data_IF_260460232684
#
_entry.id   IF_260460232684
#
_cell.length_a   1.000
_cell.length_b   1.000
_cell.length_c   1.000
_cell.angle_alpha   90.00
_cell.angle_beta   90.00
_cell.angle_gamma   90.00
#
_symmetry.space_group_name_H-M   'P 1'
#
loop_
_entity.id
_entity.type
_entity.pdbx_description
1 polymer ?
#
# COMPACT_ATOMS: atom_id res chain seq x y z
N UNK A 1 -6.05 -4.03 21.16
CA UNK A 1 -4.81 -2.75 21.76
C UNK A 1 -3.89 -2.54 21.12
N UNK A 2 -2.76 -2.45 21.01
CA UNK A 2 -1.43 -2.03 19.96
C UNK A 2 -0.84 -3.07 20.07
N UNK A 3 -1.09 -3.84 20.71
CA UNK A 3 0.15 -5.52 20.90
C UNK A 3 -0.99 -6.20 19.66
N UNK A 4 -2.15 -6.02 19.85
CA UNK A 4 -2.99 -7.22 18.92
C UNK A 4 -3.02 -6.56 16.98
N UNK A 5 -2.50 -4.95 17.00
CA UNK A 5 -2.30 -4.56 15.70
C UNK A 5 -1.19 -5.32 15.56
N UNK A 6 -0.19 -5.16 16.42
CA UNK A 6 1.16 -6.02 16.26
C UNK A 6 0.91 -7.26 15.36
N UNK A 7 0.62 -7.85 16.56
CA UNK A 7 -0.02 -9.49 16.46
C UNK A 7 -0.36 -9.76 14.35
N UNK A 8 -1.30 -8.57 14.40
CA UNK A 8 -1.73 -8.80 12.78
C UNK A 8 -0.98 -7.87 11.65
N UNK A 9 -0.20 -6.67 11.98
CA UNK A 9 1.12 -6.87 10.95
C UNK A 9 1.62 -7.98 11.31
N UNK A 10 2.57 -8.62 12.23
CA UNK A 10 3.54 -9.96 11.91
C UNK A 10 2.48 -10.89 11.50
N UNK A 11 1.47 -11.44 11.51
CA UNK A 11 1.10 -12.36 10.63
C UNK A 11 1.03 -11.96 8.86
N UNK A 12 0.52 -10.98 9.07
CA UNK A 12 0.34 -10.14 7.53
C UNK A 12 1.83 -10.05 6.94
N UNK A 13 3.01 -9.64 7.70
CA UNK A 13 4.27 -9.91 7.09
C UNK A 13 4.88 -11.19 6.57
N UNK A 14 4.19 -12.33 7.81
CA UNK A 14 4.81 -14.04 7.49
C UNK A 14 4.13 -14.53 6.73
N UNK A 15 3.15 -13.62 5.72
CA UNK A 15 2.11 -14.61 4.50
C UNK A 15 2.67 -13.32 3.33
N UNK A 16 3.53 -12.23 3.61
CA UNK A 16 3.97 -11.81 2.75
C UNK A 16 5.34 -12.74 1.77
N UNK A 17 4.77 -12.75 0.47
CA UNK A 17 5.53 -13.48 -0.33
C UNK A 17 6.75 -12.71 -0.98
N UNK A 18 7.89 -12.63 -0.04
CA UNK A 18 9.18 -12.19 -0.17
C UNK A 18 9.99 -12.68 -1.40
N UNK A 19 9.74 -12.18 -2.74
CA UNK A 19 10.73 -12.73 -3.70
C UNK A 19 11.55 -11.70 -3.53
N UNK A 20 12.64 -12.05 -2.78
CA UNK A 20 13.96 -11.76 -2.67
C UNK A 20 14.72 -11.21 -3.77
N UNK A 21 15.67 -10.19 -4.47
CA UNK A 21 16.43 -10.37 -5.38
C UNK A 21 17.87 -9.93 -5.39
N UNK A 22 18.49 -10.39 -6.33
CA UNK A 22 20.14 -10.08 -5.74
C UNK A 22 20.46 -8.47 -5.96
N UNK A 23 19.48 -7.70 -6.44
CA UNK A 23 19.49 -6.05 -6.48
C UNK A 23 18.83 -5.75 -5.22
N UNK A 24 17.96 -6.21 -4.48
CA UNK A 24 17.78 -5.73 -3.30
C UNK A 24 16.74 -6.83 -2.52
N UNK A 25 17.52 -7.25 -1.43
CA UNK A 25 17.13 -8.01 -0.48
C UNK A 25 15.93 -7.57 0.37
N UNK A 26 15.57 -6.27 0.35
CA UNK A 26 14.24 -5.67 1.16
C UNK A 26 13.48 -5.04 0.58
N UNK A 27 13.40 -4.89 -0.84
CA UNK A 27 12.23 -4.26 -1.60
C UNK A 27 10.99 -5.42 -1.79
N UNK A 28 10.17 -5.15 -1.08
CA UNK A 28 8.95 -5.61 -1.08
C UNK A 28 8.22 -5.32 -2.48
N UNK A 29 8.08 -6.04 -3.51
CA UNK A 29 7.80 -5.98 -4.71
C UNK A 29 6.30 -6.47 -4.96
N UNK A 30 5.52 -5.91 -3.70
CA UNK A 30 3.80 -5.95 -3.63
C UNK A 30 3.80 -4.80 -2.71
N UNK A 31 2.44 -4.24 -2.91
CA UNK A 31 2.17 -3.55 -2.33
C UNK A 31 1.35 -3.55 -0.80
N UNK A 32 1.52 -3.25 0.47
CA UNK A 32 0.98 -3.54 1.31
C UNK A 32 0.18 -2.80 2.27
N UNK A 33 -1.43 -2.95 2.16
CA UNK A 33 -2.21 -1.77 2.74
C UNK A 33 -2.82 -2.60 4.36
N UNK A 34 -2.31 -1.74 5.35
CA UNK A 34 -3.05 -2.47 6.83
C UNK A 34 -4.00 -1.30 6.99
N UNK A 35 -5.37 -1.74 7.18
CA UNK A 35 -6.29 -1.14 7.49
C UNK A 35 -7.13 -1.23 8.67
N UNK A 36 -6.75 0.04 9.03
CA UNK A 36 -7.60 0.37 10.99
C UNK A 36 -8.90 0.48 11.05
N UNK A 37 -9.89 0.15 11.45
CA UNK A 37 -10.91 0.49 11.64
C UNK A 37 -11.69 1.18 12.74
N UNK A 38 -11.93 2.36 12.91
CA UNK A 38 -12.45 2.55 14.40
C UNK A 38 -13.73 2.38 14.43
N UNK A 39 -14.91 2.05 15.40
CA UNK A 39 -16.29 2.28 15.55
C UNK A 39 -16.43 2.25 16.98
N UNK A 40 -16.69 3.61 17.08
CA UNK A 40 -17.51 3.85 18.23
C UNK A 40 -19.09 4.10 18.03
N UNK A 41 -19.90 2.66 19.32
CA UNK A 41 -20.76 2.82 18.77
C UNK A 41 -21.34 3.21 20.66
N UNK A 42 -22.20 3.67 20.66
CA UNK A 42 -22.78 4.48 21.75
C UNK A 42 -22.44 5.42 22.79
N UNK A 43 -22.91 6.13 23.95
CA UNK A 43 -22.86 7.62 24.05
C UNK A 43 -23.91 8.43 24.66
N UNK A 44 -23.90 9.07 25.38
CA UNK A 44 -25.13 9.71 26.01
C UNK A 44 -26.03 10.44 24.68
N UNK A 45 -25.35 10.46 24.00
CA UNK A 45 -25.58 11.17 22.57
C UNK A 45 -26.56 9.99 21.67
N UNK A 46 -26.39 9.26 21.83
CA UNK A 46 -26.97 7.97 20.92
C UNK A 46 -26.09 7.86 19.57
N UNK A 47 -24.81 8.46 19.54
CA UNK A 47 -23.95 9.11 17.91
C UNK A 47 -23.30 7.57 17.59
N UNK A 48 -23.09 7.07 16.08
CA UNK A 48 -22.14 5.95 15.62
C UNK A 48 -21.45 6.45 15.05
N UNK A 49 -20.28 6.14 15.13
CA UNK A 49 -18.96 7.37 14.40
C UNK A 49 -18.32 5.93 13.72
N UNK A 50 -17.74 5.83 12.36
CA UNK A 50 -17.09 4.65 12.34
C UNK A 50 -16.15 5.42 11.57
N UNK A 51 -14.90 5.44 11.29
CA UNK A 51 -13.57 5.91 11.07
C UNK A 51 -12.61 5.06 10.26
N UNK A 52 -11.93 5.13 9.16
CA UNK A 52 -10.92 4.07 8.30
C UNK A 52 -9.85 4.82 8.59
N UNK A 53 -8.99 4.17 9.12
CA UNK A 53 -7.31 4.63 8.43
C UNK A 53 -6.44 3.67 7.72
N UNK A 54 -5.50 3.97 6.77
CA UNK A 54 -5.08 2.78 5.62
C UNK A 54 -3.30 3.68 5.82
N UNK A 55 -2.96 2.76 6.04
CA UNK A 55 -1.18 2.46 6.29
C UNK A 55 -0.89 1.79 5.00
N UNK A 56 -0.10 2.45 3.96
CA UNK A 56 -0.14 2.02 2.86
C UNK A 56 1.71 1.94 2.50
N UNK A 57 2.54 0.71 2.59
CA UNK A 57 3.45 0.56 2.12
C UNK A 57 3.47 0.25 0.84
N UNK A 58 4.01 1.01 0.00
CA UNK A 58 4.26 1.19 -1.35
C UNK A 58 5.52 0.38 -2.31
N UNK A 59 5.52 -0.53 -2.70
CA UNK A 59 6.38 -0.98 -3.58
C UNK A 59 7.61 0.11 -4.09
N UNK A 60 9.04 -0.04 -4.62
CA UNK A 60 9.57 0.53 -5.27
C UNK A 60 9.20 1.06 -6.63
N UNK A 61 9.63 2.21 -7.05
CA UNK A 61 9.27 2.22 -8.10
C UNK A 61 10.93 2.39 -9.12
N UNK A 62 10.85 1.78 -9.59
CA UNK A 62 12.18 1.03 -10.58
C UNK A 62 12.02 1.56 -12.24
N UNK A 63 13.33 1.58 -12.70
CA UNK A 63 13.61 1.95 -13.70
C UNK A 63 14.01 0.79 -14.70
N UNK A 64 12.80 0.20 -15.46
CA UNK A 64 13.02 -0.57 -16.49
C UNK A 64 14.50 -0.65 -17.19
N UNK A 65 14.94 0.22 -17.69
CA UNK A 65 16.20 0.40 -18.56
C UNK A 65 17.31 0.24 -17.52
N UNK A 66 17.01 0.12 -16.51
CA UNK A 66 18.17 0.41 -15.23
C UNK A 66 18.29 -1.24 -14.79
N UNK A 67 17.33 -1.86 -14.63
CA UNK A 67 17.36 -2.76 -13.94
C UNK A 67 17.90 -4.17 -14.53
N UNK A 68 18.14 -4.26 -16.02
CA UNK A 68 18.32 -5.59 -17.02
C UNK A 68 17.48 -6.45 -16.55
N UNK A 69 15.90 -6.39 -16.15
CA UNK A 69 15.09 -7.58 -16.24
C UNK A 69 14.42 -8.37 -16.81
N UNK A 70 14.52 -9.68 -16.94
CA UNK A 70 13.83 -10.18 -18.38
C UNK A 70 12.55 -10.99 -17.78
N UNK A 71 11.67 -11.55 -18.42
CA UNK A 71 11.09 -12.55 -18.74
C UNK A 71 10.05 -12.13 -17.82
N UNK A 72 9.48 -13.17 -16.46
CA UNK A 72 8.72 -13.05 -15.46
C UNK A 72 9.01 -11.47 -14.45
N UNK A 73 9.75 -11.25 -14.32
CA UNK A 73 10.52 -10.87 -13.99
C UNK A 73 10.44 -8.99 -14.14
N UNK A 74 10.38 -8.97 -15.56
CA UNK A 74 9.69 -7.86 -16.16
C UNK A 74 8.43 -7.35 -16.32
N UNK A 75 7.22 -8.39 -16.15
CA UNK A 75 5.99 -8.32 -16.45
C UNK A 75 5.90 -7.45 -14.46
N UNK A 76 6.21 -8.25 -13.82
CA UNK A 76 5.74 -7.51 -12.53
C UNK A 76 6.13 -6.55 -12.28
N UNK A 77 7.27 -5.92 -12.64
CA UNK A 77 8.05 -4.65 -12.48
C UNK A 77 7.43 -3.79 -13.27
N UNK A 78 6.79 -4.13 -14.73
CA UNK A 78 5.83 -3.67 -14.97
C UNK A 78 4.07 -2.89 -14.08
N UNK A 79 3.98 -4.20 -14.03
CA UNK A 79 2.90 -4.22 -12.96
C UNK A 79 2.68 -3.39 -11.79
N UNK A 80 4.17 -3.46 -11.28
CA UNK A 80 4.12 -2.43 -10.19
C UNK A 80 4.31 -0.94 -9.97
N UNK A 81 5.04 -0.85 -11.54
CA UNK A 81 5.44 0.76 -11.71
C UNK A 81 3.60 1.02 -12.54
N UNK A 82 2.90 0.06 -13.47
CA UNK A 82 2.02 1.07 -13.55
C UNK A 82 1.13 1.45 -12.44
N UNK A 83 1.15 0.35 -11.50
CA UNK A 83 0.25 0.56 -10.53
C UNK A 83 0.13 1.78 -9.51
N UNK A 84 1.96 2.06 -9.23
CA UNK A 84 1.95 3.48 -8.83
C UNK A 84 1.88 4.46 -9.52
N UNK A 85 1.70 4.37 -11.29
CA UNK A 85 1.32 5.58 -11.51
C UNK A 85 -0.14 5.79 -11.98
N UNK A 86 -0.50 4.96 -11.71
CA UNK A 86 -1.88 4.89 -11.11
C UNK A 86 -2.68 6.07 -10.07
N UNK A 87 -1.72 5.23 -9.18
CA UNK A 87 -2.05 6.06 -8.01
C UNK A 87 -1.90 7.47 -7.72
N UNK A 88 -0.60 7.82 -8.73
CA UNK A 88 -0.10 9.23 -8.83
C UNK A 88 -1.18 9.95 -9.28
N UNK A 89 -1.81 9.10 -10.82
CA UNK A 89 -2.91 9.90 -11.58
C UNK A 89 -3.82 10.41 -10.64
N UNK A 90 -4.46 9.53 -9.91
CA UNK A 90 -5.52 9.64 -8.83
C UNK A 90 -5.82 10.58 -8.37
N UNK A 91 -4.37 10.73 -7.57
CA UNK A 91 -4.21 11.58 -6.16
C UNK A 91 -3.73 12.92 -6.92
N UNK A 92 -3.17 13.20 -8.71
CA UNK A 92 -3.20 14.79 -9.84
C UNK A 92 -4.66 14.98 -9.52
N UNK A 93 -5.45 14.01 -9.79
CA UNK A 93 -6.83 14.53 -10.10
C UNK A 93 -7.79 15.06 -8.95
N UNK A 94 -7.42 14.80 -7.79
CA UNK A 94 -8.33 14.99 -6.88
C UNK A 94 -7.67 16.79 -5.97
N UNK A 95 -5.97 16.67 -6.49
CA UNK A 95 -5.80 17.54 -6.49
C UNK A 95 -6.00 18.62 -7.44
N UNK A 96 -6.35 18.33 -8.21
CA UNK A 96 -6.57 19.90 -9.18
C UNK A 96 -8.10 20.23 -9.29
N UNK A 97 -8.89 18.95 -9.29
CA UNK A 97 -10.64 18.85 -8.68
C UNK A 97 -10.94 20.16 -7.62
N UNK A 98 -9.96 19.77 -6.73
CA UNK A 98 -9.90 20.35 -5.08
C UNK A 98 -9.50 22.40 -5.18
N UNK A 99 -9.07 22.49 -6.37
CA UNK A 99 -8.39 24.02 -6.89
C UNK A 99 -9.37 24.38 -7.50
N UNK A 100 -10.49 23.76 -8.13
CA UNK A 100 -11.88 24.60 -9.05
C UNK A 100 -12.80 24.76 -8.27
N UNK A 101 -12.98 25.07 -6.99
CA UNK A 101 -13.89 25.45 -6.22
C UNK A 101 -13.22 27.40 -6.12
#
# INVERSE_FOLDING_TARGET
SADECQKEIDFGNSNKTIAATQMNPQSSRGHTVFKLTFKKTGGSDGNKLSSEIYFADLAGHENIKTTAVTGDRLKELTFINSSLMWLQNALHSMAQDSGKK
#
